data_IF_690793128752
#
_entry.id   IF_690793128752
#
_cell.length_a   1.000
_cell.length_b   1.000
_cell.length_c   1.000
_cell.angle_alpha   90.00
_cell.angle_beta   90.00
_cell.angle_gamma   90.00
#
_symmetry.space_group_name_H-M   'P 1'
#
loop_
_entity.id
_entity.type
_entity.pdbx_description
1 polymer ?
#
# COMPACT_ATOMS: atom_id res chain seq x y z
N UNK A 1 -22.76 31.67 -46.71
CA UNK A 1 -22.82 31.66 -48.31
C UNK A 1 -22.46 30.02 -48.37
N UNK A 2 -23.48 29.52 -49.65
CA UNK A 2 -23.44 28.45 -49.86
C UNK A 2 -22.87 27.12 -49.43
N UNK A 3 -23.69 26.27 -49.07
CA UNK A 3 -24.30 25.34 -50.45
C UNK A 3 -23.73 23.79 -50.41
N UNK A 4 -23.95 22.73 -49.69
CA UNK A 4 -25.45 21.66 -50.42
C UNK A 4 -24.45 21.01 -51.32
N UNK A 5 -24.76 19.86 -51.16
CA UNK A 5 -25.04 18.30 -51.97
C UNK A 5 -25.01 17.21 -51.45
N UNK A 6 -26.17 16.77 -51.11
CA UNK A 6 -26.44 15.52 -50.87
C UNK A 6 -26.58 14.65 -52.35
N UNK A 7 -26.16 13.17 -51.33
CA UNK A 7 -26.11 12.02 -52.36
C UNK A 7 -26.71 10.65 -51.72
N UNK A 8 -27.71 10.41 -51.60
CA UNK A 8 -28.44 9.46 -51.37
C UNK A 8 -27.94 8.34 -52.42
N UNK A 9 -27.70 7.21 -51.78
CA UNK A 9 -27.46 5.90 -52.65
C UNK A 9 -28.13 4.00 -51.54
N UNK A 10 -29.20 4.20 -51.72
CA UNK A 10 -29.82 2.98 -51.52
C UNK A 10 -29.36 2.22 -51.90
N UNK A 11 -28.44 0.73 -51.54
CA UNK A 11 -28.84 -0.70 -52.15
C UNK A 11 -28.97 -1.58 -51.03
N UNK A 12 -30.28 -1.91 -50.94
CA UNK A 12 -30.42 -3.46 -50.00
C UNK A 12 -30.14 -4.33 -50.97
N UNK A 13 -29.84 -5.54 -50.10
CA UNK A 13 -29.96 -7.03 -50.61
C UNK A 13 -29.98 -7.41 -49.38
N UNK A 14 -30.86 -8.45 -49.10
CA UNK A 14 -30.90 -9.04 -48.05
C UNK A 14 -30.57 -10.71 -48.56
N UNK A 15 -29.49 -11.11 -47.13
CA UNK A 15 -29.30 -12.35 -47.37
C UNK A 15 -29.23 -12.82 -46.40
N UNK A 16 -30.44 -13.96 -45.86
CA UNK A 16 -29.86 -14.58 -44.50
C UNK A 16 -29.35 -15.67 -45.08
N UNK A 17 -28.24 -15.19 -43.77
CA UNK A 17 -26.75 -16.74 -43.40
C UNK A 17 -27.14 -16.83 -42.29
N UNK A 18 -27.40 -18.20 -42.05
CA UNK A 18 -27.42 -19.36 -41.01
C UNK A 18 -26.39 -18.94 -40.13
N UNK A 19 -26.14 -18.71 -38.97
CA UNK A 19 -25.25 -19.45 -37.73
C UNK A 19 -24.76 -20.55 -37.93
N UNK A 20 -23.73 -20.69 -38.61
CA UNK A 20 -23.11 -21.99 -38.16
C UNK A 20 -22.24 -21.98 -36.85
N UNK A 21 -22.41 -22.37 -35.79
CA UNK A 21 -22.05 -22.84 -34.69
C UNK A 21 -20.87 -23.78 -35.00
N UNK A 22 -19.45 -22.75 -34.90
CA UNK A 22 -18.27 -23.50 -35.35
C UNK A 22 -18.41 -24.17 -33.76
N UNK A 23 -18.73 -25.69 -34.19
CA UNK A 23 -18.10 -26.73 -33.48
C UNK A 23 -16.37 -26.53 -33.49
N UNK A 24 -15.58 -26.81 -31.96
CA UNK A 24 -14.82 -26.61 -32.18
C UNK A 24 -14.32 -28.51 -32.36
N UNK A 25 -14.07 -28.48 -33.19
CA UNK A 25 -13.01 -30.05 -33.62
C UNK A 25 -11.97 -30.52 -32.44
N UNK A 26 -12.54 -31.04 -31.37
CA UNK A 26 -11.71 -32.03 -30.70
C UNK A 26 -11.29 -32.93 -31.65
N UNK A 27 -9.98 -32.56 -32.89
CA UNK A 27 -9.29 -33.55 -33.22
C UNK A 27 -8.83 -34.76 -32.33
N UNK A 28 -9.71 -35.80 -32.60
CA UNK A 28 -9.50 -37.32 -31.64
C UNK A 28 -8.32 -37.88 -31.95
N UNK A 29 -7.09 -37.42 -30.79
CA UNK A 29 -5.87 -37.83 -31.01
C UNK A 29 -5.79 -39.33 -31.12
N UNK A 30 -5.19 -39.61 -32.04
CA UNK A 30 -5.32 -41.18 -33.05
C UNK A 30 -4.60 -41.85 -31.72
N UNK A 31 -5.22 -42.81 -31.34
CA UNK A 31 -4.90 -43.48 -30.08
C UNK A 31 -3.75 -44.25 -30.34
N UNK A 32 -3.33 -44.27 -31.38
CA UNK A 32 -1.99 -45.44 -31.72
C UNK A 32 -0.65 -44.45 -31.66
N UNK A 33 -0.47 -43.38 -31.53
CA UNK A 33 0.32 -42.37 -31.93
C UNK A 33 0.84 -41.79 -30.67
N UNK A 34 0.43 -42.67 -29.31
CA UNK A 34 0.94 -42.01 -27.93
C UNK A 34 0.94 -43.11 -27.27
N UNK A 35 0.98 -44.14 -27.73
CA UNK A 35 1.56 -45.60 -27.10
C UNK A 35 2.27 -46.04 -27.42
N UNK A 36 3.91 -46.39 -26.56
CA UNK A 36 4.85 -46.76 -27.25
C UNK A 36 5.26 -48.49 -26.57
N UNK A 37 5.77 -49.39 -27.10
CA UNK A 37 6.18 -50.76 -26.67
C UNK A 37 7.58 -51.42 -26.91
N UNK A 38 8.16 -51.39 -26.30
CA UNK A 38 9.31 -51.75 -25.50
C UNK A 38 9.44 -53.26 -25.88
N UNK A 39 10.87 -53.56 -26.66
CA UNK A 39 10.97 -55.39 -25.71
C UNK A 39 11.77 -54.92 -25.03
N UNK A 40 12.38 -56.74 -24.94
CA UNK A 40 12.85 -56.79 -23.37
C UNK A 40 13.90 -56.29 -23.40
N UNK A 41 14.82 -56.20 -24.26
CA UNK A 41 15.95 -55.29 -24.41
C UNK A 41 16.01 -53.85 -23.79
N UNK A 42 14.99 -53.13 -24.24
CA UNK A 42 14.69 -51.92 -24.26
C UNK A 42 14.55 -51.91 -23.02
N UNK A 43 13.16 -52.15 -22.64
CA UNK A 43 13.13 -52.36 -21.19
C UNK A 43 13.73 -52.48 -19.87
N UNK A 44 15.17 -53.56 -20.17
CA UNK A 44 16.25 -53.23 -19.61
C UNK A 44 17.07 -52.28 -19.07
N UNK A 45 17.25 -51.86 -20.83
CA UNK A 45 18.27 -50.41 -20.47
C UNK A 45 17.54 -49.57 -20.51
N UNK A 46 16.00 -48.90 -20.50
CA UNK A 46 15.63 -47.95 -19.92
C UNK A 46 15.49 -47.40 -18.61
N UNK A 47 16.05 -48.07 -17.81
CA UNK A 47 15.87 -47.79 -16.06
C UNK A 47 14.68 -47.27 -15.79
N UNK A 48 13.21 -47.65 -16.14
CA UNK A 48 12.30 -47.45 -15.75
C UNK A 48 12.36 -47.98 -14.64
N UNK A 49 11.54 -47.01 -13.72
CA UNK A 49 10.86 -46.75 -12.04
C UNK A 49 9.68 -46.62 -12.56
N UNK A 50 8.62 -47.53 -12.16
CA UNK A 50 7.10 -47.27 -11.59
C UNK A 50 6.93 -46.52 -10.42
N UNK A 51 5.80 -45.67 -10.58
CA UNK A 51 5.50 -45.29 -8.96
C UNK A 51 3.62 -44.55 -9.20
N UNK A 52 3.28 -44.38 -8.34
CA UNK A 52 1.92 -43.52 -8.06
C UNK A 52 2.38 -41.69 -7.64
N UNK A 53 0.78 -41.66 -7.91
CA UNK A 53 1.00 -39.97 -7.46
C UNK A 53 1.36 -40.25 -5.81
N UNK A 54 2.00 -39.16 -5.24
CA UNK A 54 2.00 -38.86 -4.03
C UNK A 54 1.35 -38.16 -3.13
N UNK A 55 1.15 -37.97 -2.42
CA UNK A 55 0.65 -36.90 -1.21
C UNK A 55 2.08 -36.21 -0.52
N UNK A 56 2.08 -34.61 -0.93
CA UNK A 56 3.16 -34.23 -0.85
C UNK A 56 2.39 -32.83 -0.28
N UNK A 57 2.79 -32.31 0.93
CA UNK A 57 3.26 -30.89 1.29
C UNK A 57 3.66 -29.96 0.37
N UNK A 58 3.25 -29.48 -0.71
CA UNK A 58 3.82 -28.50 -1.72
C UNK A 58 3.54 -27.06 -0.99
N UNK A 59 4.49 -26.21 -0.97
CA UNK A 59 4.43 -24.96 -0.45
C UNK A 59 4.96 -23.98 -1.88
N UNK A 60 3.82 -23.40 -1.77
CA UNK A 60 4.39 -22.01 -2.69
C UNK A 60 4.88 -20.57 -2.53
N UNK A 61 5.81 -19.86 -2.79
CA UNK A 61 6.23 -18.97 -2.52
C UNK A 61 5.92 -17.81 -3.09
N UNK A 62 5.03 -16.51 -2.79
CA UNK A 62 4.43 -15.56 -3.48
C UNK A 62 6.00 -14.75 -3.66
N UNK A 63 6.20 -14.29 -4.89
CA UNK A 63 7.82 -13.54 -4.75
C UNK A 63 6.80 -12.27 -5.66
N UNK A 64 6.80 -11.32 -4.56
CA UNK A 64 6.61 -9.47 -5.22
C UNK A 64 7.45 -8.98 -4.62
N UNK A 65 7.22 -7.25 -4.98
CA UNK A 65 7.82 -5.89 -4.39
C UNK A 65 6.61 -5.14 -4.05
N UNK A 66 7.63 -4.20 -3.36
CA UNK A 66 7.10 -3.23 -2.65
C UNK A 66 8.04 -2.21 -1.97
N UNK A 67 7.58 -1.29 -1.39
CA UNK A 67 8.18 0.08 -0.78
C UNK A 67 7.94 0.04 0.65
N UNK A 68 9.35 0.56 1.23
CA UNK A 68 8.85 0.95 2.61
C UNK A 68 8.54 2.08 3.01
N UNK A 69 7.54 2.22 3.48
CA UNK A 69 6.58 3.38 4.05
C UNK A 69 7.04 3.78 5.06
N UNK A 70 5.86 4.94 5.65
CA UNK A 70 5.25 5.12 7.15
C UNK A 70 4.01 5.36 7.19
N UNK A 71 2.56 4.97 7.93
CA UNK A 71 1.89 5.19 8.36
C UNK A 71 1.42 6.53 8.35
N UNK A 72 0.04 6.93 7.39
CA UNK A 72 -0.21 8.38 7.62
C UNK A 72 -0.43 9.03 8.80
N UNK A 73 -0.27 8.51 9.97
CA UNK A 73 -0.11 9.20 11.75
C UNK A 73 1.30 9.27 11.89
N UNK A 74 2.38 8.78 11.32
CA UNK A 74 3.68 9.38 11.50
C UNK A 74 3.84 10.05 10.10
N UNK A 75 3.54 10.59 10.13
CA UNK A 75 3.87 11.76 8.56
C UNK A 75 2.68 12.58 9.68
N UNK A 76 3.94 14.07 9.01
CA UNK A 76 3.01 15.39 9.50
C UNK A 76 3.52 16.18 9.24
N UNK A 77 2.29 17.05 8.29
CA UNK A 77 2.31 18.80 7.40
C UNK A 77 2.11 19.64 8.45
N UNK A 78 3.19 20.33 8.48
CA UNK A 78 3.44 21.30 9.02
C UNK A 78 2.64 22.67 8.08
N UNK A 79 1.59 23.44 9.03
CA UNK A 79 1.47 24.87 8.63
C UNK A 79 1.09 25.39 9.18
N UNK A 80 0.94 26.79 9.26
CA UNK A 80 0.66 27.80 10.45
C UNK A 80 -1.06 27.97 10.30
N UNK A 81 -1.14 28.65 11.62
CA UNK A 81 -2.25 28.93 11.25
C UNK A 81 -3.19 30.75 11.25
N UNK A 82 -2.19 31.57 10.84
CA UNK A 82 -1.76 32.63 10.32
C UNK A 82 -1.00 32.45 9.27
N UNK A 83 -1.07 33.59 8.32
CA UNK A 83 -0.21 33.84 7.33
C UNK A 83 0.60 34.55 7.17
N UNK A 84 1.67 34.62 6.84
CA UNK A 84 2.85 35.57 6.73
C UNK A 84 4.05 35.27 6.32
N UNK A 85 4.91 36.07 6.14
CA UNK A 85 6.49 35.74 5.70
C UNK A 85 7.75 34.64 6.34
N UNK A 86 8.37 34.17 5.30
CA UNK A 86 9.26 32.80 6.27
C UNK A 86 10.33 33.67 6.18
N UNK A 87 10.95 34.48 7.81
CA UNK A 87 11.68 34.99 7.65
C UNK A 87 13.20 34.63 7.61
N UNK A 88 12.86 33.11 8.51
CA UNK A 88 14.07 32.12 8.51
C UNK A 88 13.76 30.58 8.99
N UNK A 89 14.47 29.67 8.18
CA UNK A 89 14.77 28.22 8.66
C UNK A 89 15.73 27.60 8.61
N UNK A 90 16.37 26.65 9.72
CA UNK A 90 17.42 25.80 9.35
C UNK A 90 17.42 24.73 8.77
N UNK A 91 15.81 24.01 8.38
CA UNK A 91 15.49 22.75 7.78
C UNK A 91 15.85 22.71 6.44
N UNK A 92 16.64 21.30 5.80
CA UNK A 92 16.55 20.95 5.02
C UNK A 92 16.49 19.18 4.54
N UNK A 93 15.94 18.79 3.48
CA UNK A 93 15.96 17.97 3.70
C UNK A 93 16.64 16.48 3.95
N UNK A 94 16.40 15.30 4.90
CA UNK A 94 17.03 14.55 5.58
C UNK A 94 17.31 15.07 6.73
N UNK A 95 17.33 16.45 7.58
CA UNK A 95 17.89 16.84 8.58
C UNK A 95 16.98 16.03 9.91
N UNK A 96 17.45 15.09 10.92
CA UNK A 96 16.64 15.73 11.87
C UNK A 96 16.74 16.70 13.16
N UNK A 97 15.37 16.61 13.18
CA UNK A 97 14.41 17.48 14.35
C UNK A 97 13.92 16.92 15.36
N UNK A 98 13.83 17.07 16.60
CA UNK A 98 13.10 17.36 18.05
C UNK A 98 11.75 18.08 17.98
N UNK A 99 10.81 17.07 18.89
CA UNK A 99 9.64 18.06 19.44
C UNK A 99 10.16 18.60 20.17
N UNK A 100 8.98 20.00 19.55
CA UNK A 100 9.63 21.32 20.34
C UNK A 100 10.98 21.55 19.85
N UNK A 101 11.43 21.72 18.99
CA UNK A 101 12.66 22.44 18.33
C UNK A 101 11.58 23.70 17.42
N UNK A 102 12.49 24.73 18.00
CA UNK A 102 12.05 25.52 16.85
C UNK A 102 12.97 25.57 15.00
N UNK A 103 11.81 25.09 14.41
CA UNK A 103 12.11 24.77 13.22
C UNK A 103 11.75 26.28 11.51
N UNK A 104 11.16 27.29 12.11
CA UNK A 104 11.21 28.21 11.50
C UNK A 104 10.62 29.32 12.11
N UNK A 105 10.73 30.93 11.85
CA UNK A 105 10.45 31.72 12.33
C UNK A 105 9.82 32.74 11.02
N UNK A 106 8.52 33.19 11.77
CA UNK A 106 7.42 34.17 10.58
C UNK A 106 7.34 35.12 10.87
N UNK A 107 7.53 36.00 10.42
CA UNK A 107 7.29 37.37 10.65
C UNK A 107 5.87 37.92 9.35
N UNK A 108 4.51 39.34 10.34
CA UNK A 108 3.91 39.53 9.72
C UNK A 108 3.41 40.70 10.32
N UNK A 109 2.92 41.71 10.34
CA UNK A 109 1.94 42.68 11.09
C UNK A 109 1.35 42.10 11.82
N UNK A 110 0.10 41.88 11.44
CA UNK A 110 -0.98 40.94 11.72
C UNK A 110 -1.05 40.23 13.25
N UNK A 111 0.45 39.93 13.29
CA UNK A 111 1.00 39.01 15.08
C UNK A 111 0.83 40.25 15.79
N UNK A 112 1.57 41.40 15.51
CA UNK A 112 1.53 42.77 16.08
C UNK A 112 0.10 43.12 16.63
N UNK A 113 -1.09 43.81 15.45
CA UNK A 113 -2.82 43.55 15.66
C UNK A 113 -3.02 42.65 16.79
N UNK A 114 -2.70 41.27 16.34
CA UNK A 114 -3.51 40.46 17.61
C UNK A 114 -3.05 40.22 18.78
N UNK A 115 -1.62 40.83 19.29
CA UNK A 115 -0.78 40.96 20.67
C UNK A 115 -1.88 42.45 21.05
N UNK A 116 -1.98 43.56 20.47
CA UNK A 116 -2.53 44.71 20.46
C UNK A 116 -3.93 44.56 21.05
N UNK A 117 -4.59 43.88 20.14
CA UNK A 117 -6.37 43.67 20.58
C UNK A 117 -6.06 43.41 21.72
N UNK A 118 -5.12 41.57 22.07
CA UNK A 118 -5.59 41.15 23.64
C UNK A 118 -4.97 42.37 24.87
N UNK A 119 -4.01 43.13 24.19
CA UNK A 119 -3.73 43.80 25.66
C UNK A 119 -4.90 44.84 25.57
N UNK A 120 -5.24 45.68 24.63
CA UNK A 120 -6.22 46.69 24.41
C UNK A 120 -7.87 45.84 25.08
N UNK A 121 -8.45 44.72 24.97
CA UNK A 121 -9.13 44.30 25.45
C UNK A 121 -9.14 43.85 26.76
N UNK A 122 -7.93 43.66 27.49
CA UNK A 122 -7.50 43.05 28.58
C UNK A 122 -7.66 44.50 29.44
N UNK A 123 -7.32 45.80 29.35
CA UNK A 123 -7.38 46.74 29.72
C UNK A 123 -9.06 47.10 29.91
N UNK A 124 -9.69 47.29 28.84
CA UNK A 124 -11.04 47.29 28.87
C UNK A 124 -12.12 46.44 29.78
N UNK A 125 -11.76 45.33 29.91
CA UNK A 125 -12.01 44.23 30.54
C UNK A 125 -11.78 44.53 31.98
N UNK A 126 -10.77 44.67 32.42
CA UNK A 126 -10.26 45.46 33.64
C UNK A 126 -11.12 46.64 34.45
N UNK A 127 -11.46 47.27 33.45
CA UNK A 127 -12.90 48.84 33.91
C UNK A 127 -14.39 48.19 33.97
N UNK A 128 -14.24 47.43 32.87
CA UNK A 128 -15.75 47.24 33.03
C UNK A 128 -16.23 46.01 33.75
N UNK A 129 -15.04 45.31 33.98
CA UNK A 129 -15.06 44.50 35.79
C UNK A 129 -15.52 45.71 36.87
N UNK A 130 -14.78 46.57 37.36
CA UNK A 130 -14.80 47.32 38.38
C UNK A 130 -16.33 48.26 38.07
N UNK A 131 -16.59 48.54 36.82
CA UNK A 131 -17.89 49.22 36.93
C UNK A 131 -18.73 47.86 36.82
N UNK A 132 -19.37 46.82 37.22
CA UNK A 132 -20.05 46.07 36.91
C UNK A 132 -20.13 45.59 38.12
N UNK A 133 -18.91 45.50 38.70
CA UNK A 133 -19.32 45.53 40.31
C UNK A 133 -19.72 46.72 40.92
N UNK A 134 -19.47 47.74 40.90
CA UNK A 134 -19.60 49.06 41.55
C UNK A 134 -21.25 49.22 40.99
N UNK A 135 -22.28 48.67 39.60
CA UNK A 135 -23.19 49.41 39.43
C UNK A 135 -23.90 48.19 40.02
N UNK A 136 -23.85 46.70 40.23
CA UNK A 136 -24.28 45.74 41.09
C UNK A 136 -24.43 45.92 42.73
N UNK A 137 -23.65 46.86 43.29
CA UNK A 137 -23.99 47.62 44.33
C UNK A 137 -25.66 48.39 44.90
N UNK A 138 -25.00 49.64 43.48
CA UNK A 138 -25.81 50.46 43.17
C UNK A 138 -27.26 49.61 42.96
N UNK A 139 -27.43 48.89 42.16
CA UNK A 139 -28.59 48.22 41.91
C UNK A 139 -29.17 47.41 43.16
N UNK A 140 -28.32 46.99 43.95
CA UNK A 140 -28.90 46.53 45.15
C UNK A 140 -29.27 47.30 46.28
N UNK A 141 -28.72 48.38 46.32
CA UNK A 141 -29.00 49.31 46.88
C UNK A 141 -30.43 49.93 46.23
N UNK A 142 -31.14 49.97 45.05
CA UNK A 142 -32.17 50.70 44.49
C UNK A 142 -31.58 52.29 44.22
N UNK A 143 -30.60 52.02 44.46
CA UNK A 143 -29.85 53.39 43.24
C UNK A 143 -29.75 53.84 42.02
N UNK A 144 -29.46 52.72 41.43
CA UNK A 144 -29.37 52.23 39.93
C UNK A 144 -30.59 51.75 39.53
N UNK A 145 -30.81 51.82 38.38
CA UNK A 145 -31.75 50.91 37.57
C UNK A 145 -31.74 49.46 36.98
N UNK A 146 -32.28 48.52 36.86
CA UNK A 146 -32.27 47.11 36.19
C UNK A 146 -31.68 47.43 35.03
N UNK A 147 -32.12 48.60 33.75
CA UNK A 147 -31.65 48.60 32.46
C UNK A 147 -30.20 48.69 32.49
N UNK A 148 -29.87 49.91 33.56
CA UNK A 148 -28.19 50.52 33.28
C UNK A 148 -27.31 49.02 34.03
N UNK A 149 -27.64 48.21 35.03
CA UNK A 149 -27.13 47.51 35.33
C UNK A 149 -26.88 46.15 34.58
N UNK A 150 -28.11 45.97 33.35
CA UNK A 150 -28.09 45.00 32.37
C UNK A 150 -27.32 45.05 31.60
N UNK A 151 -27.00 46.33 31.03
CA UNK A 151 -26.19 46.75 30.26
C UNK A 151 -24.66 46.80 30.44
N UNK A 152 -24.58 47.20 31.56
CA UNK A 152 -23.13 47.44 32.17
C UNK A 152 -23.01 46.02 32.43
N UNK A 153 -23.55 44.94 32.77
CA UNK A 153 -23.02 43.51 32.78
C UNK A 153 -23.24 42.90 31.35
N UNK A 154 -24.17 43.32 30.75
CA UNK A 154 -24.07 43.07 28.99
C UNK A 154 -22.68 43.37 28.28
N UNK A 155 -22.20 44.77 28.43
CA UNK A 155 -20.53 45.36 28.48
C UNK A 155 -19.38 43.93 29.09
N UNK A 156 -19.38 44.21 30.29
CA UNK A 156 -18.61 43.28 30.96
C UNK A 156 -18.30 41.51 30.43
N UNK A 157 -19.77 41.25 29.90
CA UNK A 157 -19.53 39.95 29.17
C UNK A 157 -18.91 39.61 28.35
N UNK A 158 -19.23 40.94 27.63
CA UNK A 158 -18.93 40.97 26.05
C UNK A 158 -16.95 41.31 25.83
N UNK A 159 -16.54 42.01 27.28
CA UNK A 159 -15.15 42.02 26.79
C UNK A 159 -14.54 40.80 27.09
N UNK A 160 -15.27 39.96 28.52
CA UNK A 160 -15.01 38.50 28.87
C UNK A 160 -14.41 37.74 27.52
N UNK A 161 -15.60 37.43 26.92
CA UNK A 161 -15.70 36.81 25.90
C UNK A 161 -14.95 37.07 24.86
N UNK A 162 -14.39 38.07 24.63
CA UNK A 162 -13.56 39.00 23.56
C UNK A 162 -12.05 38.65 23.59
N UNK A 163 -11.62 38.82 24.98
CA UNK A 163 -10.28 38.77 25.73
C UNK A 163 -10.42 37.28 25.65
N UNK A 164 -11.23 36.30 26.21
CA UNK A 164 -11.11 34.51 25.71
C UNK A 164 -10.49 33.90 24.39
N UNK A 165 -11.45 34.88 23.37
CA UNK A 165 -11.27 34.41 22.19
C UNK A 165 -10.02 34.84 21.44
N UNK A 166 -9.18 36.19 21.68
CA UNK A 166 -8.03 36.23 21.65
C UNK A 166 -6.89 35.71 22.17
N UNK A 167 -7.15 35.02 23.48
CA UNK A 167 -6.12 34.28 24.18
C UNK A 167 -6.10 33.37 23.75
N UNK A 168 -7.20 32.34 22.88
CA UNK A 168 -7.14 31.44 21.93
C UNK A 168 -6.68 31.39 20.74
N UNK A 169 -6.79 32.49 19.96
CA UNK A 169 -5.87 32.51 19.09
C UNK A 169 -4.31 33.13 19.29
N UNK A 170 -4.03 33.25 20.79
CA UNK A 170 -2.68 33.81 20.62
C UNK A 170 -2.02 32.69 20.63
N UNK A 171 -2.84 31.33 21.46
CA UNK A 171 -2.33 30.34 22.29
C UNK A 171 -2.09 29.72 20.77
N UNK A 172 -2.93 29.67 19.52
CA UNK A 172 -2.79 29.11 18.40
C UNK A 172 -1.43 29.07 17.19
N UNK A 173 -0.98 30.47 17.76
CA UNK A 173 0.52 30.90 17.35
C UNK A 173 1.48 31.03 17.79
N UNK A 174 1.65 30.13 19.26
CA UNK A 174 2.55 29.76 20.35
C UNK A 174 3.02 30.98 20.89
N UNK A 175 2.16 32.19 21.59
CA UNK A 175 2.33 33.18 22.04
C UNK A 175 1.50 32.98 22.97
N UNK A 176 2.22 33.29 24.37
CA UNK A 176 1.69 32.71 25.84
C UNK A 176 0.76 34.31 26.34
N UNK A 177 -0.21 34.70 26.64
CA UNK A 177 -1.24 35.78 26.74
C UNK A 177 -0.86 35.93 28.40
N UNK A 178 -0.18 35.40 28.70
CA UNK A 178 -0.11 35.82 30.46
C UNK A 178 1.28 36.34 30.40
N UNK A 179 2.12 36.17 29.70
CA UNK A 179 3.63 36.68 29.38
C UNK A 179 3.23 37.64 28.78
N UNK A 180 2.43 38.48 27.94
CA UNK A 180 2.30 39.45 27.13
C UNK A 180 2.20 40.60 27.63
N UNK A 181 2.93 41.64 27.72
CA UNK A 181 2.94 42.91 28.02
C UNK A 181 3.29 43.93 26.61
N UNK A 182 2.79 45.22 26.88
CA UNK A 182 3.61 46.13 25.97
C UNK A 182 5.04 46.54 25.37
N UNK A 183 5.51 45.92 26.29
CA UNK A 183 7.02 45.76 25.78
C UNK A 183 8.00 44.44 25.40
N UNK A 184 6.88 43.67 25.47
CA UNK A 184 7.79 42.56 24.28
C UNK A 184 6.45 42.02 23.34
N UNK A 185 5.86 43.17 22.96
CA UNK A 185 5.16 42.93 21.23
C UNK A 185 5.54 42.41 20.18
N UNK A 186 5.48 41.42 19.46
CA UNK A 186 6.89 40.91 18.65
C UNK A 186 5.87 41.05 17.43
N UNK A 187 6.55 41.46 16.08
CA UNK A 187 6.12 40.90 14.53
C UNK A 187 6.53 39.22 14.58
N UNK A 188 7.17 38.72 15.26
CA UNK A 188 8.01 37.17 14.86
C UNK A 188 7.04 36.29 16.00
N UNK A 189 6.79 35.16 14.57
CA UNK A 189 6.51 33.80 16.09
C UNK A 189 7.17 33.16 15.49
N UNK A 190 7.51 32.14 16.45
CA UNK A 190 8.24 30.53 16.44
C UNK A 190 6.81 29.43 15.94
N UNK A 191 7.95 28.68 15.05
CA UNK A 191 7.11 27.69 14.31
C UNK A 191 8.30 26.69 15.10
N UNK A 192 7.28 25.39 15.84
CA UNK A 192 8.16 24.23 16.79
C UNK A 192 7.62 23.11 15.65
N UNK A 193 8.67 21.91 16.03
CA UNK A 193 8.43 20.69 15.38
C UNK A 193 7.28 20.30 16.39
N UNK A 194 6.51 19.14 15.71
CA UNK A 194 5.52 18.39 16.96
C UNK A 194 5.72 17.01 17.01
N UNK A 195 6.66 16.49 16.19
CA UNK A 195 7.23 15.44 16.59
C UNK A 195 8.81 15.61 16.54
N UNK A 196 9.31 13.70 16.99
CA UNK A 196 10.92 13.23 16.86
C UNK A 196 11.01 12.97 15.49
N UNK A 197 11.59 13.42 14.74
CA UNK A 197 11.86 12.63 13.28
C UNK A 197 12.61 12.77 12.17
N UNK A 198 12.44 13.26 10.89
CA UNK A 198 13.14 13.69 10.40
C UNK A 198 12.51 14.86 9.18
N UNK A 199 12.91 15.79 8.53
CA UNK A 199 12.23 16.50 7.25
C UNK A 199 12.27 16.05 6.15
N UNK A 200 11.32 15.68 5.93
CA UNK A 200 10.44 14.94 4.36
C UNK A 200 11.13 15.60 3.39
N UNK A 201 10.26 17.27 3.11
CA UNK A 201 10.49 17.76 2.19
C UNK A 201 10.04 19.43 3.20
N UNK A 202 10.90 20.17 2.34
CA UNK A 202 10.37 21.80 2.50
C UNK A 202 10.03 22.39 1.49
N UNK A 203 8.69 22.95 1.93
CA UNK A 203 8.03 23.38 0.57
C UNK A 203 8.09 25.24 0.09
N UNK A 204 8.75 25.82 1.06
CA UNK A 204 9.04 27.00 1.69
C UNK A 204 10.07 27.45 1.30
N UNK A 205 10.44 29.09 0.99
CA UNK A 205 11.90 29.94 0.53
C UNK A 205 11.97 30.61 1.48
N UNK A 206 12.83 31.27 2.19
CA UNK A 206 12.91 32.53 3.10
C UNK A 206 12.59 33.53 2.11
N UNK A 207 11.92 34.53 2.64
CA UNK A 207 11.41 35.77 2.54
C UNK A 207 9.66 35.25 1.86
N UNK A 208 9.47 33.85 1.64
CA UNK A 208 8.07 34.08 0.74
C UNK A 208 6.91 34.44 1.63
N UNK A 209 5.96 34.71 0.99
CA UNK A 209 4.57 34.99 1.93
C UNK A 209 3.71 33.44 1.96
N UNK A 210 3.13 32.74 3.22
CA UNK A 210 2.47 31.68 2.79
C UNK A 210 1.28 31.79 3.64
N UNK A 211 0.37 31.26 2.92
CA UNK A 211 -1.06 31.32 3.89
C UNK A 211 -1.72 29.93 4.79
N UNK A 212 -2.29 30.07 5.54
CA UNK A 212 -2.91 29.46 6.49
C UNK A 212 -2.82 27.86 6.11
N UNK A 213 -3.52 28.06 4.56
CA UNK A 213 -3.30 26.25 3.64
C UNK A 213 -2.08 25.77 3.29
N UNK A 214 -1.01 26.85 3.24
CA UNK A 214 -0.01 25.94 2.62
C UNK A 214 0.81 25.02 3.80
N UNK A 215 1.34 23.93 3.25
CA UNK A 215 2.37 23.46 4.33
C UNK A 215 3.67 23.94 3.23
N UNK A 216 4.22 24.31 4.73
CA UNK A 216 5.57 24.79 4.54
C UNK A 216 6.63 23.60 4.94
N UNK A 217 6.47 22.08 5.73
CA UNK A 217 7.11 21.56 5.84
C UNK A 217 6.73 19.81 5.85
N UNK A 218 7.03 18.93 5.59
CA UNK A 218 6.55 17.42 5.66
C UNK A 218 7.59 16.74 6.49
N UNK A 219 7.21 16.26 8.05
CA UNK A 219 7.74 16.18 8.40
C UNK A 219 7.77 13.98 8.65
N UNK A 220 8.75 13.40 8.48
CA UNK A 220 8.39 11.92 8.74
C UNK A 220 8.76 11.78 10.25
N UNK A 221 8.01 10.54 11.05
CA UNK A 221 8.06 10.08 12.33
C UNK A 221 8.86 8.32 11.76
N UNK A 222 10.32 7.71 11.82
CA UNK A 222 10.39 6.71 11.50
C UNK A 222 10.36 5.45 12.13
N UNK A 223 9.42 5.85 13.31
CA UNK A 223 9.36 5.05 14.27
C UNK A 223 8.84 3.65 14.35
N UNK A 224 7.67 3.73 13.23
CA UNK A 224 7.05 2.52 12.93
C UNK A 224 7.14 2.66 11.51
N UNK A 225 8.23 2.53 10.44
CA UNK A 225 8.11 2.07 9.30
C UNK A 225 7.40 0.50 8.76
N UNK A 226 6.78 0.23 7.74
CA UNK A 226 6.51 -0.66 7.58
C UNK A 226 6.55 -0.89 6.09
N UNK A 227 6.78 -2.28 5.39
CA UNK A 227 6.30 -2.73 3.98
C UNK A 227 5.31 -2.79 3.48
N UNK A 228 4.97 -1.84 2.56
CA UNK A 228 3.90 -1.85 1.49
C UNK A 228 3.70 -2.83 0.43
N UNK A 229 3.40 -4.08 -0.08
CA UNK A 229 3.58 -4.89 -0.73
C UNK A 229 2.69 -4.58 -2.29
N UNK A 230 2.86 -4.92 -3.54
CA UNK A 230 2.18 -4.95 -4.43
C UNK A 230 0.97 -6.50 -4.79
N UNK A 231 0.09 -6.96 -4.58
CA UNK A 231 -0.06 -8.05 -4.74
C UNK A 231 -1.19 -8.13 -5.97
N UNK A 232 -0.76 -8.97 -6.86
CA UNK A 232 -1.88 -9.55 -7.89
C UNK A 232 -3.05 -9.53 -7.22
N UNK A 233 -4.57 -9.71 -7.83
CA UNK A 233 -5.60 -10.12 -7.36
C UNK A 233 -5.86 -11.64 -7.48
N UNK A 234 -5.33 -12.09 -8.61
CA UNK A 234 -4.90 -13.58 -8.47
C UNK A 234 -4.35 -14.70 -7.19
N UNK A 235 -3.66 -13.70 -6.42
CA UNK A 235 -2.68 -14.68 -5.17
C UNK A 235 -3.51 -13.77 -3.84
N UNK A 236 -4.12 -12.69 -3.84
CA UNK A 236 -4.72 -12.10 -2.65
C UNK A 236 -5.68 -13.37 -2.11
N UNK A 237 -6.09 -14.09 -2.47
CA UNK A 237 -6.65 -15.65 -1.90
C UNK A 237 -6.09 -16.31 -1.01
N UNK A 238 -4.86 -16.21 -1.79
CA UNK A 238 -3.59 -17.35 -0.65
C UNK A 238 -3.22 -16.64 0.39
N UNK A 239 -3.39 -15.43 0.56
CA UNK A 239 -2.81 -14.44 1.76
C UNK A 239 -4.26 -14.58 3.29
N UNK A 240 -2.86 -14.52 3.85
CA UNK A 240 -3.93 -14.27 5.43
C UNK A 240 -2.83 -13.34 6.41
N UNK A 241 -3.67 -12.57 7.22
CA UNK A 241 -3.07 -12.05 8.53
C UNK A 241 -1.95 -13.03 9.74
N UNK A 242 -0.79 -12.30 9.38
CA UNK A 242 -0.09 -12.66 10.44
C UNK A 242 0.77 -13.80 9.43
N UNK A 243 0.82 -13.90 8.39
CA UNK A 243 1.66 -15.29 7.12
C UNK A 243 3.01 -14.37 7.00
N UNK A 244 3.96 -15.36 7.53
CA UNK A 244 5.34 -14.58 7.67
C UNK A 244 6.03 -14.23 6.09
N UNK A 245 6.33 -13.73 6.10
CA UNK A 245 7.46 -12.95 4.90
C UNK A 245 9.16 -12.67 5.00
N UNK A 246 10.03 -12.85 4.11
CA UNK A 246 11.26 -12.54 4.20
C UNK A 246 11.52 -11.06 3.35
N UNK A 247 11.34 -10.01 3.41
CA UNK A 247 11.78 -8.89 2.39
C UNK A 247 13.67 -9.05 2.27
N UNK A 248 13.89 -8.09 1.37
CA UNK A 248 15.54 -7.81 0.82
C UNK A 248 14.98 -6.90 0.07
N UNK A 249 16.50 -6.01 -0.19
CA UNK A 249 16.76 -5.02 -1.31
C UNK A 249 17.63 -5.76 -2.53
N UNK A 250 17.33 -5.09 -3.60
CA UNK A 250 18.39 -5.36 -4.45
C UNK A 250 19.54 -5.13 -4.59
N UNK A 251 19.98 -4.13 -3.63
CA UNK A 251 21.72 -3.92 -3.63
C UNK A 251 21.90 -4.81 -2.58
N UNK A 252 21.30 -5.75 -1.27
CA UNK A 252 22.10 -6.29 -0.50
C UNK A 252 20.90 -7.47 -0.09
N UNK A 253 21.12 -8.51 -0.97
CA UNK A 253 19.87 -9.78 -1.20
C UNK A 253 20.40 -10.70 -0.19
N UNK A 254 21.46 -10.88 0.91
CA UNK A 254 21.95 -10.96 1.72
C UNK A 254 21.20 -11.08 2.86
N UNK A 255 21.15 -9.74 3.17
CA UNK A 255 20.31 -8.94 4.01
C UNK A 255 19.26 -8.82 3.89
N UNK A 256 18.16 -9.77 4.81
CA UNK A 256 17.08 -10.54 4.99
C UNK A 256 16.26 -10.18 6.30
N UNK A 257 15.44 -9.73 5.91
CA UNK A 257 13.98 -8.36 6.88
C UNK A 257 13.00 -9.50 7.13
N UNK A 258 12.80 -10.08 8.32
CA UNK A 258 11.85 -11.01 8.54
C UNK A 258 10.29 -10.28 8.92
N UNK A 259 9.56 -10.70 8.28
CA UNK A 259 8.26 -9.85 8.83
C UNK A 259 6.52 -10.05 7.87
N UNK A 260 5.78 -9.69 8.92
CA UNK A 260 4.76 -10.45 8.75
C UNK A 260 3.08 -9.55 8.12
N UNK A 261 2.43 -10.28 7.45
CA UNK A 261 0.82 -9.12 7.38
C UNK A 261 0.54 -8.92 8.15
N UNK A 262 0.44 -7.93 8.21
CA UNK A 262 -0.57 -6.70 9.63
C UNK A 262 -1.75 -6.83 8.42
N UNK A 263 -1.87 -6.11 7.39
CA UNK A 263 -3.30 -5.74 6.69
C UNK A 263 -3.06 -6.00 5.37
N UNK A 264 -4.53 -6.46 4.30
CA UNK A 264 -4.97 -6.60 2.91
C UNK A 264 -5.68 -5.35 2.61
N UNK A 265 -5.22 -4.91 2.00
CA UNK A 265 -6.48 -4.25 1.54
C UNK A 265 -7.27 -4.92 0.59
N UNK A 266 -8.99 -4.35 0.17
CA UNK A 266 -9.64 -4.82 -0.41
C UNK A 266 -9.50 -4.30 -1.91
N UNK A 267 -9.38 -3.27 -1.79
CA UNK A 267 -9.69 -2.30 -2.84
C UNK A 267 -8.10 -2.91 -3.87
N UNK A 268 -8.94 -2.75 -4.89
CA UNK A 268 -7.85 -3.21 -6.37
C UNK A 268 -7.33 -1.69 -7.30
N UNK A 269 -6.15 -1.52 -7.50
CA UNK A 269 -6.08 -0.68 -8.06
C UNK A 269 -6.09 -0.99 -9.72
N UNK A 270 -6.10 0.14 -10.50
CA UNK A 270 -6.23 0.25 -12.29
C UNK A 270 -5.25 -0.97 -12.47
N UNK A 271 -4.51 -1.17 -11.98
CA UNK A 271 -3.32 -2.41 -12.73
C UNK A 271 -3.70 -4.08 -12.03
N UNK A 272 -5.06 -4.24 -11.43
CA UNK A 272 -5.17 -4.98 -10.85
C UNK A 272 -4.71 -5.94 -9.38
N UNK A 273 -3.77 -4.59 -8.64
CA UNK A 273 -3.10 -5.16 -7.53
C UNK A 273 -3.80 -4.58 -6.20
N UNK A 274 -3.99 -5.24 -5.41
CA UNK A 274 -3.97 -4.82 -3.61
C UNK A 274 -2.60 -4.36 -3.23
N UNK A 275 -2.81 -3.52 -2.20
CA UNK A 275 -1.95 -3.05 -1.17
C UNK A 275 -1.94 -3.72 0.03
N UNK A 276 -0.81 -5.06 0.40
CA UNK A 276 -0.48 -5.54 1.36
C UNK A 276 0.28 -4.68 2.30
N UNK A 277 0.17 -4.01 3.56
CA UNK A 277 0.88 -4.08 4.59
C UNK A 277 1.47 -4.34 5.82
N UNK A 278 2.66 -4.90 5.56
CA UNK A 278 3.87 -6.07 6.30
C UNK A 278 4.51 -5.46 7.52
N UNK A 279 4.30 -5.58 8.97
CA UNK A 279 5.17 -5.07 9.88
C UNK A 279 6.90 -6.11 9.40
N UNK A 280 7.61 -5.16 10.16
CA UNK A 280 8.73 -5.71 10.47
C UNK A 280 9.05 -6.24 11.94
N UNK A 281 9.62 -7.28 12.14
CA UNK A 281 10.02 -8.33 13.14
C UNK A 281 10.91 -7.55 14.10
N UNK A 282 12.05 -6.54 12.93
CA UNK A 282 13.54 -6.17 13.53
C UNK A 282 13.50 -4.93 12.07
N UNK A 283 13.11 -3.74 12.56
CA UNK A 283 13.82 -2.65 11.36
C UNK A 283 14.82 -2.21 11.92
N UNK A 284 15.57 -1.87 10.92
CA UNK A 284 16.78 -1.20 11.01
C UNK A 284 16.82 0.13 10.68
N UNK A 285 17.73 0.72 11.64
CA UNK A 285 17.80 2.03 10.75
C UNK A 285 18.49 2.50 9.77
N UNK A 286 18.80 1.44 8.70
CA UNK A 286 19.48 1.63 7.41
C UNK A 286 17.96 1.83 6.49
N UNK A 287 16.56 1.27 7.20
CA UNK A 287 15.39 1.00 6.05
C UNK A 287 15.09 3.02 6.20
N UNK A 288 14.76 3.51 5.21
CA UNK A 288 14.39 4.44 4.77
C UNK A 288 12.79 4.64 3.97
N UNK A 289 11.87 4.97 4.25
CA UNK A 289 10.55 5.48 3.44
C UNK A 289 11.10 6.07 2.05
N UNK A 290 10.41 4.67 1.05
CA UNK A 290 10.99 5.08 -0.37
C UNK A 290 11.49 4.01 -0.94
N UNK A 291 12.86 3.53 0.28
CA UNK A 291 12.90 2.02 -0.51
C UNK A 291 12.58 0.81 -1.09
N UNK A 292 12.85 0.81 -2.09
CA UNK A 292 12.31 -0.60 -3.01
C UNK A 292 12.99 -1.73 -2.43
N UNK A 293 11.87 -3.17 -2.41
CA UNK A 293 12.77 -3.99 -1.35
C UNK A 293 11.66 -5.15 -1.92
N UNK A 294 12.06 -6.75 -2.50
CA UNK A 294 11.70 -7.62 -2.70
C UNK A 294 11.09 -8.43 -1.68
N UNK A 295 10.14 -9.11 -1.91
CA UNK A 295 9.49 -9.69 -0.70
C UNK A 295 8.96 -11.34 -1.00
N UNK A 296 9.29 -12.32 -0.24
CA UNK A 296 8.66 -13.32 -0.65
C UNK A 296 8.21 -14.15 0.67
N UNK A 297 6.81 -14.15 0.24
CA UNK A 297 5.68 -14.59 1.25
C UNK A 297 5.56 -16.34 1.08
N UNK A 298 5.84 -17.04 1.92
CA UNK A 298 5.41 -18.53 2.28
C UNK A 298 3.84 -18.64 2.15
N UNK A 299 3.41 -19.08 1.33
CA UNK A 299 1.72 -19.99 0.97
C UNK A 299 1.71 -20.92 1.84
N UNK A 300 0.86 -21.08 2.79
CA UNK A 300 0.71 -22.44 3.50
C UNK A 300 0.91 -23.25 2.31
N UNK A 301 1.54 -24.47 2.57
CA UNK A 301 1.12 -25.94 2.02
C UNK A 301 0.29 -26.41 2.37
N UNK A 302 -0.30 -27.07 1.01
CA UNK A 302 -1.31 -27.73 0.50
C UNK A 302 -1.34 -29.19 0.68
N UNK A 303 -1.59 -30.28 1.07
CA UNK A 303 -1.59 -31.37 0.35
C UNK A 303 -1.86 -31.20 -0.84
N UNK A 304 -1.22 -31.84 -1.77
CA UNK A 304 -1.81 -32.04 -3.14
C UNK A 304 -1.30 -33.28 -3.41
N UNK A 305 -1.76 -33.88 -4.90
CA UNK A 305 -1.00 -34.93 -5.41
C UNK A 305 -0.05 -34.76 -6.15
N UNK A 306 1.33 -35.04 -6.72
CA UNK A 306 2.48 -34.89 -6.55
C UNK A 306 3.41 -36.01 -7.69
N UNK A 307 4.05 -35.82 -8.42
CA UNK A 307 4.93 -36.67 -8.78
C UNK A 307 6.17 -36.02 -9.20
N UNK A 308 7.56 -36.86 -9.01
CA UNK A 308 8.66 -36.46 -9.32
C UNK A 308 9.08 -35.58 -10.82
N UNK A 309 9.58 -34.61 -10.73
CA UNK A 309 9.85 -33.90 -11.52
C UNK A 309 10.41 -34.58 -13.09
N UNK A 310 11.11 -35.52 -12.89
CA UNK A 310 11.47 -36.36 -13.79
C UNK A 310 10.84 -37.60 -14.47
N UNK A 311 9.46 -37.13 -13.83
CA UNK A 311 8.52 -38.24 -14.47
C UNK A 311 7.70 -37.27 -15.79
N UNK A 312 7.66 -36.16 -15.48
CA UNK A 312 7.23 -35.07 -16.74
C UNK A 312 8.17 -35.18 -17.81
N UNK A 313 7.08 -35.14 -19.04
CA UNK A 313 8.09 -35.23 -20.20
C UNK A 313 7.66 -33.52 -21.36
N UNK A 314 8.01 -32.37 -21.10
CA UNK A 314 7.33 -31.52 -22.62
C UNK A 314 7.70 -31.66 -23.63
N UNK A 315 6.70 -31.67 -24.27
CA UNK A 315 6.82 -32.23 -26.01
C UNK A 315 5.93 -31.31 -26.38
N UNK A 316 6.58 -30.70 -27.42
CA UNK A 316 5.48 -28.97 -28.49
C UNK A 316 4.50 -28.59 -27.44
N UNK A 317 5.18 -28.52 -26.44
CA UNK A 317 4.98 -26.83 -24.95
C UNK A 317 3.77 -27.48 -24.31
N UNK A 318 3.33 -28.81 -24.04
CA UNK A 318 2.60 -29.62 -23.49
C UNK A 318 3.16 -30.91 -22.46
N UNK A 319 3.09 -30.83 -21.55
CA UNK A 319 3.48 -31.82 -20.73
C UNK A 319 2.76 -33.05 -20.60
N UNK A 320 3.61 -33.89 -20.41
CA UNK A 320 2.85 -35.14 -20.22
C UNK A 320 3.06 -36.72 -19.31
N UNK A 321 2.97 -37.24 -18.79
CA UNK A 321 3.10 -38.41 -18.23
C UNK A 321 3.35 -39.90 -19.05
N UNK A 322 4.17 -40.25 -18.36
CA UNK A 322 3.19 -42.31 -19.56
C UNK A 322 2.85 -42.95 -18.34
N UNK A 323 1.98 -43.23 -18.70
CA UNK A 323 1.13 -44.28 -17.70
C UNK A 323 1.23 -45.70 -18.26
N UNK A 324 1.24 -46.84 -17.70
CA UNK A 324 1.46 -48.39 -17.78
C UNK A 324 0.54 -48.89 -18.10
N UNK A 325 0.44 -49.26 -19.47
CA UNK A 325 -1.31 -50.18 -20.01
C UNK A 325 -0.51 -51.82 -19.58
N UNK A 326 0.49 -52.15 -20.35
CA UNK A 326 0.68 -53.74 -19.99
C UNK A 326 2.15 -53.36 -19.58
N UNK A 327 2.70 -54.89 -19.42
CA UNK A 327 4.01 -55.09 -18.74
C UNK A 327 5.41 -53.99 -19.36
N UNK A 328 5.11 -53.93 -21.05
CA UNK A 328 5.75 -53.38 -21.96
C UNK A 328 5.06 -52.33 -22.91
N UNK A 329 4.50 -51.54 -22.29
CA UNK A 329 3.00 -50.43 -23.30
C UNK A 329 3.26 -49.27 -22.11
N UNK A 330 3.23 -49.03 -22.50
CA UNK A 330 3.43 -47.32 -21.90
C UNK A 330 2.42 -46.04 -22.74
N UNK A 331 1.45 -45.68 -21.87
CA UNK A 331 1.10 -44.31 -22.96
C UNK A 331 1.30 -43.14 -22.68
N UNK A 332 1.15 -42.36 -23.45
CA UNK A 332 1.70 -40.59 -23.09
C UNK A 332 0.73 -40.36 -22.95
N UNK A 333 0.51 -39.40 -22.16
CA UNK A 333 -0.48 -38.34 -21.72
C UNK A 333 -1.07 -37.55 -21.11
N UNK A 334 -1.38 -36.41 -21.75
CA UNK A 334 -1.11 -34.71 -21.45
C UNK A 334 -1.56 -34.93 -19.89
N UNK A 335 -0.65 -33.97 -19.11
CA UNK A 335 -0.86 -33.90 -17.48
C UNK A 335 -0.91 -32.36 -17.51
N UNK A 336 -1.83 -31.70 -16.61
CA UNK A 336 -1.74 -30.04 -16.26
C UNK A 336 -0.88 -29.96 -14.74
N UNK A 337 -0.06 -29.53 -14.82
CA UNK A 337 0.99 -29.07 -13.89
C UNK A 337 1.09 -27.82 -12.86
N UNK A 338 0.83 -28.04 -11.81
CA UNK A 338 0.59 -26.89 -10.58
C UNK A 338 2.16 -26.69 -10.08
N UNK A 339 1.86 -26.40 -8.70
CA UNK A 339 3.18 -25.80 -7.66
C UNK A 339 4.44 -27.05 -7.83
N UNK A 340 5.95 -26.39 -7.99
CA UNK A 340 6.95 -27.73 -8.30
C UNK A 340 7.59 -26.96 -6.52
N UNK A 341 7.92 -27.62 -6.15
CA UNK A 341 8.86 -27.89 -4.96
C UNK A 341 10.13 -28.91 -4.52
N UNK A 342 10.80 -28.91 -4.37
CA UNK A 342 11.80 -30.19 -3.73
C UNK A 342 12.02 -31.25 -5.00
N UNK A 343 11.72 -30.91 -6.23
CA UNK A 343 12.18 -31.75 -6.89
C UNK A 343 10.31 -32.75 -7.10
N UNK A 344 9.51 -32.24 -6.79
CA UNK A 344 8.13 -33.05 -6.95
C UNK A 344 7.27 -31.50 -7.44
N UNK A 345 6.45 -31.82 -8.28
CA UNK A 345 5.59 -31.27 -9.33
C UNK A 345 3.80 -31.69 -8.73
N UNK A 346 3.09 -30.45 -8.74
CA UNK A 346 1.95 -30.71 -8.46
C UNK A 346 0.82 -31.54 -9.65
N UNK A 347 0.08 -32.09 -9.64
CA UNK A 347 -0.82 -33.03 -10.60
C UNK A 347 -2.05 -32.02 -10.55
N UNK A 348 -2.81 -31.05 -11.71
CA UNK A 348 -4.08 -30.14 -11.27
C UNK A 348 -5.09 -31.46 -12.12
N UNK A 349 -4.73 -32.14 -12.78
CA UNK A 349 -6.02 -33.25 -13.64
C UNK A 349 -6.12 -34.42 -12.86
N UNK A 350 -5.25 -34.72 -11.79
CA UNK A 350 -5.26 -35.97 -11.31
C UNK A 350 -6.13 -36.97 -11.35
N UNK A 351 -7.36 -36.51 -11.54
CA UNK A 351 -8.48 -38.04 -11.99
C UNK A 351 -8.13 -38.83 -12.90
N UNK A 352 -7.30 -38.26 -14.10
CA UNK A 352 -6.86 -39.23 -15.33
C UNK A 352 -5.90 -40.39 -14.18
N UNK A 353 -5.07 -40.04 -13.48
CA UNK A 353 -3.70 -40.41 -13.17
C UNK A 353 -4.39 -41.59 -11.51
N UNK A 354 -5.54 -41.55 -10.78
CA UNK A 354 -5.69 -42.00 -9.73
C UNK A 354 -5.84 -43.89 -10.21
N UNK A 355 -4.94 -44.25 -8.79
CA UNK A 355 -4.87 -45.96 -9.40
C UNK A 355 -3.92 -46.42 -10.28
N UNK A 356 -3.42 -45.74 -11.34
CA UNK A 356 -2.32 -45.85 -12.22
C UNK A 356 -1.12 -46.13 -11.92
N UNK A 357 -0.13 -47.07 -12.49
CA UNK A 357 1.10 -47.40 -12.26
C UNK A 357 1.47 -45.95 -13.49
N UNK A 358 2.55 -45.10 -13.21
CA UNK A 358 2.99 -43.83 -13.67
C UNK A 358 4.40 -44.09 -13.92
N UNK A 359 5.32 -43.75 -14.64
CA UNK A 359 6.43 -43.57 -14.61
C UNK A 359 6.96 -42.62 -14.22
N UNK A 360 7.76 -42.79 -13.29
CA UNK A 360 8.44 -41.77 -12.46
C UNK A 360 10.10 -41.45 -12.78
N UNK A 361 10.54 -41.99 -13.68
CA UNK A 361 11.77 -41.85 -13.72
C UNK A 361 12.15 -42.69 -15.11
N UNK A 362 13.05 -42.18 -15.66
CA UNK A 362 13.22 -42.83 -17.30
C UNK A 362 12.06 -42.26 -18.39
N UNK A 363 11.41 -41.20 -18.10
CA UNK A 363 10.10 -40.87 -18.74
C UNK A 363 10.66 -40.38 -20.37
N UNK A 364 11.81 -39.40 -20.31
CA UNK A 364 12.63 -39.12 -21.47
C UNK A 364 12.47 -40.42 -22.48
N UNK A 365 13.41 -41.61 -22.17
CA UNK A 365 13.64 -42.67 -22.82
C UNK A 365 12.83 -43.32 -23.66
N UNK A 366 11.39 -43.42 -22.90
CA UNK A 366 9.64 -43.31 -23.46
C UNK A 366 9.60 -42.20 -24.64
N UNK A 367 9.97 -41.31 -24.50
CA UNK A 367 9.25 -40.26 -25.52
C UNK A 367 10.28 -40.19 -26.47
N UNK A 368 11.62 -40.86 -26.64
CA UNK A 368 12.50 -40.84 -27.79
C UNK A 368 12.47 -42.08 -28.15
N UNK A 369 12.01 -43.02 -27.54
CA UNK A 369 11.37 -44.20 -27.81
C UNK A 369 10.12 -44.33 -28.82
N UNK A 370 9.43 -43.36 -28.76
CA UNK A 370 7.65 -43.36 -29.02
C UNK A 370 8.52 -42.29 -30.67
N UNK A 371 8.78 -41.34 -30.41
CA UNK A 371 9.13 -40.35 -31.48
C UNK A 371 9.78 -40.96 -32.71
N UNK A 372 10.94 -42.44 -32.40
CA UNK A 372 12.05 -42.82 -33.58
C UNK A 372 11.02 -43.97 -33.96
N UNK A 373 9.67 -44.12 -33.55
CA UNK A 373 9.01 -44.89 -34.37
C UNK A 373 8.24 -44.41 -35.10
N UNK A 374 8.25 -43.30 -35.52
CA UNK A 374 7.16 -42.24 -36.16
C UNK A 374 7.65 -42.09 -37.49
N UNK A 375 9.62 -41.75 -37.70
CA UNK A 375 10.13 -42.23 -38.84
C UNK A 375 10.28 -43.31 -39.39
N UNK A 376 10.02 -44.63 -38.93
CA UNK A 376 10.18 -45.53 -40.05
C UNK A 376 8.55 -45.58 -40.58
#
# INVERSE_FOLDING_TARGET
MKNIVILTFAFLISACGTSTKQEVLTEGVNANENLVTLSDAQLKSAGLVLGKLEEKALSSVIITNGTVDVPPQNRTSVSIPLGGYLKSTKLIPGLQIRKGEVIAVMEDQQYIQLQQDYLTTKARLAFSKSEFERQKELNASKASSDKVFQQIQMEYNTQRISLSSLDQKLRMININSESLSESNISKTIQVYSPINGFVSKVNVNIGKFVNPSDVLFELIDPSSIHLTLKIFEKDLNKLSLGQKLIAYTNNQPDKKYAGDISLISRDLSSERTAEVHCHFENADKSLAPGMYMNAEIEVKSNKTLAIAEEAIVNFEGIDYIFVQKAIKEFEMVPVETGTSENGFIEVTNKDKFNGKQLVIKGAYTLLMALKNKSEE
#
